data_IF_293863506413
#
_entry.id   IF_293863506413
#
_cell.length_a   1.000
_cell.length_b   1.000
_cell.length_c   1.000
_cell.angle_alpha   90.00
_cell.angle_beta   90.00
_cell.angle_gamma   90.00
#
_symmetry.space_group_name_H-M   'P 1'
#
loop_
_entity.id
_entity.type
_entity.pdbx_description
1 polymer ?
#
# COMPACT_ATOMS: atom_id res chain seq x y z
N UNK A 1 12.82 0.21 9.91
CA UNK A 1 12.74 -0.54 8.31
C UNK A 1 13.86 -1.14 8.14
N UNK A 2 13.42 -2.36 7.52
CA UNK A 2 14.49 -3.57 7.20
C UNK A 2 14.42 -4.02 5.88
N UNK A 3 15.21 -2.80 5.24
CA UNK A 3 15.19 -3.45 3.54
C UNK A 3 15.59 -4.21 3.03
N UNK A 4 14.56 -5.32 2.57
CA UNK A 4 15.03 -6.70 1.70
C UNK A 4 16.19 -6.44 0.55
N UNK A 5 16.86 -7.44 0.12
CA UNK A 5 18.29 -7.59 -0.41
C UNK A 5 17.45 -7.32 -1.87
N UNK A 6 17.84 -5.98 -2.45
CA UNK A 6 17.74 -5.49 -3.60
C UNK A 6 18.88 -4.98 -4.65
N UNK A 7 18.73 -4.78 -5.94
CA UNK A 7 19.46 -4.98 -7.14
C UNK A 7 20.36 -3.65 -6.76
N UNK A 8 20.89 -3.35 -6.36
CA UNK A 8 22.00 -2.14 -5.88
C UNK A 8 22.37 -1.83 -7.54
N UNK A 9 22.86 -2.88 -8.19
CA UNK A 9 23.78 -2.78 -9.48
C UNK A 9 22.96 -2.31 -10.60
N UNK A 10 21.71 -2.68 -10.67
CA UNK A 10 20.46 -2.58 -11.50
C UNK A 10 20.10 -1.17 -11.13
N UNK A 11 19.76 -0.92 -9.31
CA UNK A 11 19.65 0.74 -9.12
C UNK A 11 20.69 1.67 -9.31
N UNK A 12 21.96 1.58 -9.40
CA UNK A 12 22.81 2.13 -9.96
C UNK A 12 23.03 1.95 -11.53
N UNK A 13 22.54 1.37 -12.28
CA UNK A 13 22.18 1.41 -13.72
C UNK A 13 21.33 2.27 -14.35
N UNK A 14 19.78 2.51 -13.20
CA UNK A 14 18.64 3.03 -13.05
C UNK A 14 19.00 4.39 -13.19
N UNK A 15 20.13 5.04 -12.71
CA UNK A 15 20.43 6.61 -12.68
C UNK A 15 22.02 6.92 -12.90
N UNK A 16 21.43 8.01 -13.42
CA UNK A 16 23.00 8.50 -14.13
C UNK A 16 23.57 9.18 -12.64
N UNK A 17 25.06 8.93 -12.78
CA UNK A 17 26.16 8.99 -11.32
C UNK A 17 25.76 10.64 -10.86
N UNK A 18 24.95 11.53 -11.75
CA UNK A 18 25.12 13.20 -12.49
C UNK A 18 23.26 13.26 -11.50
N UNK A 19 22.79 12.31 -11.03
CA UNK A 19 21.16 12.45 -10.83
C UNK A 19 21.67 12.07 -9.05
N UNK A 20 21.54 13.33 -8.53
CA UNK A 20 22.05 13.72 -7.26
C UNK A 20 21.53 13.72 -5.97
N UNK A 21 19.92 13.96 -5.83
CA UNK A 21 19.59 14.00 -4.84
C UNK A 21 18.89 12.75 -4.46
N UNK A 22 18.52 12.20 -3.22
CA UNK A 22 16.83 11.58 -3.10
C UNK A 22 15.97 11.78 -3.68
N UNK A 23 15.92 12.85 -3.66
CA UNK A 23 14.34 13.60 -4.14
C UNK A 23 14.42 12.72 -5.89
N UNK A 24 15.27 13.04 -6.94
CA UNK A 24 15.38 12.75 -8.16
C UNK A 24 15.29 10.90 -8.17
N UNK A 25 15.68 10.48 -7.18
CA UNK A 25 15.66 8.87 -7.28
C UNK A 25 14.45 8.46 -7.28
N UNK A 26 13.35 9.37 -5.96
CA UNK A 26 11.81 9.01 -6.04
C UNK A 26 11.52 9.54 -6.63
N UNK A 27 11.36 10.69 -7.67
CA UNK A 27 10.58 11.08 -8.38
C UNK A 27 11.19 10.30 -10.19
N UNK A 28 12.32 9.57 -10.09
CA UNK A 28 12.17 8.43 -11.25
C UNK A 28 11.56 7.67 -11.03
N UNK A 29 11.34 6.60 -9.82
CA UNK A 29 10.57 5.47 -9.36
C UNK A 29 9.10 6.04 -9.56
N UNK A 30 8.88 7.04 -9.08
CA UNK A 30 7.26 7.40 -9.48
C UNK A 30 7.17 7.40 -11.30
N UNK A 31 7.97 7.70 -11.99
CA UNK A 31 8.17 7.89 -13.53
C UNK A 31 7.81 6.61 -14.02
N UNK A 32 8.48 5.23 -13.29
CA UNK A 32 8.56 4.45 -13.64
C UNK A 32 7.61 3.58 -12.90
N UNK A 33 6.61 4.04 -11.70
CA UNK A 33 6.02 3.25 -11.59
C UNK A 33 4.66 3.66 -12.71
N UNK A 34 4.71 4.69 -12.74
CA UNK A 34 3.47 5.69 -13.74
C UNK A 34 3.32 4.69 -14.93
N UNK A 35 4.53 4.32 -15.63
CA UNK A 35 4.90 3.42 -16.63
C UNK A 35 4.49 1.97 -16.39
N UNK A 36 4.09 1.77 -15.42
CA UNK A 36 3.98 0.11 -14.57
C UNK A 36 5.06 -0.88 -14.91
N UNK A 37 6.51 -0.22 -14.69
CA UNK A 37 7.65 -0.49 -14.54
C UNK A 37 7.92 -1.12 -13.16
N UNK A 38 7.48 -1.71 -12.12
CA UNK A 38 6.74 -1.91 -10.95
C UNK A 38 8.23 -2.07 -9.89
N UNK A 39 8.75 -3.52 -10.91
CA UNK A 39 9.94 -3.70 -10.39
C UNK A 39 11.07 -3.07 -10.16
N UNK A 40 11.72 -2.06 -10.96
CA UNK A 40 12.12 -1.17 -11.47
C UNK A 40 11.98 0.09 -10.49
N UNK A 41 10.85 0.44 -10.70
CA UNK A 41 10.15 1.58 -9.50
C UNK A 41 10.32 1.03 -8.05
N UNK A 42 10.54 0.21 -7.46
CA UNK A 42 10.30 -0.52 -6.38
C UNK A 42 12.04 -0.57 -5.82
N UNK A 43 12.92 -1.14 -6.69
CA UNK A 43 14.32 -0.74 -6.84
C UNK A 43 14.33 0.58 -6.34
N UNK A 44 13.87 1.52 -7.19
CA UNK A 44 14.35 3.06 -6.67
C UNK A 44 14.16 3.61 -5.88
N UNK A 45 12.81 3.00 -4.91
CA UNK A 45 12.43 3.48 -4.07
C UNK A 45 12.87 2.98 -2.24
N UNK A 46 13.66 1.18 -2.95
CA UNK A 46 14.43 0.71 -1.99
C UNK A 46 15.97 1.77 -1.92
N UNK A 47 16.16 2.28 -2.94
CA UNK A 47 17.30 3.14 -2.88
C UNK A 47 17.75 4.36 -2.21
N UNK A 48 15.68 5.15 -2.59
CA UNK A 48 15.65 5.96 -1.89
C UNK A 48 15.51 6.28 -0.67
N UNK A 49 14.51 5.14 0.16
CA UNK A 49 14.62 4.96 1.44
C UNK A 49 15.89 4.76 2.26
N UNK A 50 16.52 4.03 1.46
CA UNK A 50 18.36 3.71 2.22
C UNK A 50 18.63 5.02 2.20
N UNK A 51 19.09 5.64 1.47
CA UNK A 51 19.41 6.88 1.20
C UNK A 51 18.96 8.04 2.58
N UNK A 52 17.48 8.47 2.21
CA UNK A 52 17.09 8.90 3.16
C UNK A 52 17.33 8.38 4.46
N UNK A 53 17.01 7.29 4.95
CA UNK A 53 17.69 6.65 6.36
C UNK A 53 19.19 7.03 6.54
N UNK A 54 20.25 7.25 5.90
CA UNK A 54 21.71 7.21 5.93
C UNK A 54 21.28 8.77 6.37
N UNK A 55 20.94 9.88 5.46
CA UNK A 55 20.68 10.93 5.45
C UNK A 55 20.11 11.87 7.06
N UNK A 56 19.16 10.70 7.93
CA UNK A 56 18.27 11.02 8.89
C UNK A 56 19.40 10.71 10.13
N UNK A 57 19.69 9.53 9.70
CA UNK A 57 21.11 9.18 11.13
C UNK A 57 22.51 10.64 11.45
N UNK A 58 22.15 11.57 10.55
CA UNK A 58 22.86 12.68 10.15
C UNK A 58 22.25 14.02 11.57
N UNK A 59 21.01 14.19 10.96
CA UNK A 59 19.58 15.09 11.66
C UNK A 59 18.58 14.99 12.35
N UNK A 60 18.17 14.11 12.78
CA UNK A 60 17.48 13.38 13.27
C UNK A 60 15.48 13.47 12.92
N UNK A 61 15.76 13.99 11.31
CA UNK A 61 14.53 14.52 11.07
C UNK A 61 13.75 13.91 9.78
N UNK A 62 14.49 13.00 9.11
CA UNK A 62 14.34 11.74 7.87
C UNK A 62 13.58 10.95 7.54
N UNK A 63 13.47 10.37 8.74
CA UNK A 63 12.86 8.69 9.24
C UNK A 63 11.40 8.96 8.66
N UNK A 64 10.28 9.42 8.84
CA UNK A 64 9.59 9.55 7.86
C UNK A 64 9.41 9.38 6.60
N UNK A 65 10.31 10.03 6.08
CA UNK A 65 10.36 9.98 4.42
C UNK A 65 10.99 9.07 3.47
N UNK A 66 11.58 8.17 4.63
CA UNK A 66 12.47 6.75 4.55
C UNK A 66 11.65 5.34 4.50
N UNK A 67 10.10 6.04 5.50
CA UNK A 67 9.44 4.54 5.81
C UNK A 67 8.37 4.65 4.39
N UNK A 68 8.03 6.47 3.84
CA UNK A 68 7.42 6.78 3.06
C UNK A 68 7.80 5.67 1.53
N UNK A 69 9.66 6.09 1.07
CA UNK A 69 9.58 5.42 0.46
C UNK A 69 9.72 3.87 0.62
N UNK A 70 9.46 3.27 1.78
CA UNK A 70 9.65 1.71 1.96
C UNK A 70 8.42 0.99 1.79
N UNK A 71 7.68 1.81 1.97
CA UNK A 71 5.89 1.19 1.62
C UNK A 71 5.89 1.07 -0.06
N UNK A 72 6.03 2.53 -0.43
CA UNK A 72 6.61 2.35 -1.89
C UNK A 72 7.04 1.24 -2.69
N UNK A 73 8.05 1.21 -2.01
CA UNK A 73 9.12 0.09 -2.49
C UNK A 73 8.02 -1.38 -2.02
N UNK A 74 7.79 -1.32 -1.32
CA UNK A 74 7.04 -2.69 -1.09
C UNK A 74 5.37 -2.57 -2.01
N UNK A 75 4.79 -2.06 -1.91
CA UNK A 75 3.77 -2.17 -3.11
C UNK A 75 4.01 -2.86 -4.56
N UNK A 76 5.17 -1.90 -5.01
CA UNK A 76 5.50 -2.22 -6.37
C UNK A 76 6.26 -3.34 -6.85
N UNK A 77 6.80 -3.57 -5.50
CA UNK A 77 7.14 -5.12 -5.22
C UNK A 77 6.18 -6.09 -5.50
N UNK A 78 5.13 -5.88 -4.67
CA UNK A 78 3.87 -6.50 -4.62
C UNK A 78 3.11 -6.61 -6.24
N UNK A 79 3.21 -5.37 -6.70
CA UNK A 79 2.40 -5.47 -8.52
C UNK A 79 3.17 -6.11 -9.07
N UNK A 80 4.50 -6.07 -8.93
CA UNK A 80 5.79 -7.09 -9.95
C UNK A 80 5.83 -8.61 -9.41
N UNK A 81 4.65 -9.00 -9.14
CA UNK A 81 4.67 -10.43 -8.65
C UNK A 81 5.40 -11.19 -7.08
N UNK A 82 6.44 -9.90 -6.47
CA UNK A 82 7.41 -10.38 -5.75
C UNK A 82 7.03 -10.26 -4.42
N UNK A 83 5.78 -11.11 -4.13
CA UNK A 83 4.71 -11.14 -2.90
C UNK A 83 5.92 -11.75 -1.68
N UNK A 84 6.74 -13.09 -1.83
CA UNK A 84 7.53 -13.02 -0.44
C UNK A 84 8.19 -12.33 -0.20
N UNK A 85 9.23 -10.49 -1.03
CA UNK A 85 9.83 -9.80 -0.70
C UNK A 85 8.73 -8.43 -0.14
N UNK A 86 7.47 -8.07 -0.79
CA UNK A 86 6.86 -6.97 -0.57
C UNK A 86 5.80 -7.93 0.89
N UNK A 87 5.42 -8.66 1.39
CA UNK A 87 4.80 -9.02 3.04
C UNK A 87 4.87 -8.91 3.93
N UNK A 88 6.73 -9.20 4.01
CA UNK A 88 7.34 -8.88 5.33
C UNK A 88 7.35 -7.13 5.69
N UNK A 89 7.66 -6.64 4.52
CA UNK A 89 7.77 -5.24 4.33
C UNK A 89 6.24 -4.38 4.68
N UNK A 90 5.36 -4.87 3.70
CA UNK A 90 4.20 -4.41 4.39
C UNK A 90 3.31 -4.49 5.68
N UNK A 91 4.01 -5.59 6.15
CA UNK A 91 3.42 -5.99 8.01
C UNK A 91 4.18 -5.20 8.70
N UNK A 92 5.81 -4.67 8.49
CA UNK A 92 6.38 -3.70 9.03
C UNK A 92 5.51 -2.13 9.11
N UNK A 93 5.07 -1.81 7.69
CA UNK A 93 4.61 -0.58 7.73
C UNK A 93 3.53 -0.36 8.31
N UNK A 94 2.68 -1.33 8.31
CA UNK A 94 1.61 -1.20 8.96
C UNK A 94 1.39 -1.43 11.01
N UNK A 95 2.77 -1.58 10.94
CA UNK A 95 3.65 -1.16 12.56
C UNK A 95 4.11 0.04 12.62
N UNK A 96 4.01 0.70 11.87
CA UNK A 96 4.82 2.47 12.00
C UNK A 96 4.05 3.48 12.46
N UNK A 97 4.52 4.42 13.47
CA UNK A 97 3.86 5.13 13.91
C UNK A 97 3.38 6.39 12.98
N UNK A 98 2.77 6.27 12.04
CA UNK A 98 2.26 7.23 10.85
C UNK A 98 1.76 8.48 11.61
N UNK A 99 0.99 8.65 12.32
CA UNK A 99 0.13 9.51 12.42
C UNK A 99 1.77 10.88 13.67
N UNK A 100 2.83 9.82 14.05
CA UNK A 100 3.70 10.90 14.84
C UNK A 100 4.66 11.59 14.24
N UNK A 101 4.86 10.18 13.26
CA UNK A 101 6.19 10.72 12.56
C UNK A 101 5.61 11.67 10.88
N UNK A 102 4.55 11.02 10.19
CA UNK A 102 4.07 11.71 9.14
C UNK A 102 2.83 11.96 8.98
N UNK A 103 1.88 12.93 10.15
CA UNK A 103 0.78 13.29 9.84
C UNK A 103 0.01 13.80 8.53
N UNK A 104 1.05 14.07 7.45
CA UNK A 104 -0.19 14.19 6.22
C UNK A 104 0.23 13.05 5.60
N UNK A 105 0.57 11.92 5.45
CA UNK A 105 1.14 10.79 4.62
C UNK A 105 0.31 9.21 5.52
N UNK A 106 -0.23 9.87 6.67
CA UNK A 106 -1.40 8.48 6.96
C UNK A 106 -2.33 7.71 6.21
N UNK A 107 -2.28 7.82 4.98
CA UNK A 107 -2.78 7.18 4.31
C UNK A 107 -2.30 6.11 3.47
N UNK A 108 -0.49 5.65 4.19
CA UNK A 108 0.49 5.01 3.98
C UNK A 108 0.18 3.41 4.49
N UNK A 109 -0.62 3.70 5.78
CA UNK A 109 -1.35 2.32 6.31
C UNK A 109 -2.38 1.83 5.48
N UNK A 110 -2.76 2.36 5.15
CA UNK A 110 -4.25 2.10 4.16
C UNK A 110 -3.94 1.06 3.43
N UNK A 111 -2.68 1.94 2.42
CA UNK A 111 -2.11 1.17 1.76
C UNK A 111 -1.29 0.02 1.73
N UNK A 112 -0.98 -0.65 2.69
CA UNK A 112 -0.16 -1.23 3.56
C UNK A 112 -1.11 -2.30 3.72
N UNK A 113 -2.35 -1.87 4.65
CA UNK A 113 -3.24 -3.01 4.64
C UNK A 113 -4.04 -3.50 3.15
N UNK A 114 -4.21 -2.71 2.46
CA UNK A 114 -4.87 -3.52 1.00
C UNK A 114 -3.78 -4.31 0.33
N UNK A 115 -2.64 -4.12 0.30
CA UNK A 115 -1.97 -4.78 -0.78
C UNK A 115 -2.12 -6.14 0.42
N UNK A 116 -1.73 -6.27 2.07
CA UNK A 116 -1.65 -7.39 2.42
C UNK A 116 -3.34 -8.37 1.87
N UNK A 117 -4.00 -7.53 1.92
CA UNK A 117 -5.68 -7.60 1.45
C UNK A 117 -5.80 -8.43 0.58
N UNK A 118 -5.22 -7.71 -0.40
CA UNK A 118 -5.17 -8.54 -1.90
C UNK A 118 -4.20 -10.30 -1.69
N UNK A 119 -3.24 -9.76 -1.21
CA UNK A 119 -2.68 -11.26 -0.83
C UNK A 119 -3.23 -12.27 -0.40
N UNK A 120 -4.07 -11.84 0.32
CA UNK A 120 -4.94 -13.15 1.45
C UNK A 120 -6.08 -13.31 0.72
N UNK A 121 -6.49 -12.93 -0.59
CA UNK A 121 -7.55 -13.84 -1.83
C UNK A 121 -7.10 -15.12 -1.89
N UNK A 122 -5.78 -15.36 -1.92
CA UNK A 122 -5.00 -16.49 -1.98
C UNK A 122 -4.86 -17.42 -0.53
N UNK A 123 -4.95 -16.77 0.49
CA UNK A 123 -4.97 -17.39 1.70
C UNK A 123 -5.56 -17.83 2.24
N UNK A 124 -7.57 -17.37 1.78
CA UNK A 124 -8.68 -17.57 2.57
C UNK A 124 -9.16 -16.53 2.96
N UNK A 125 -10.54 -17.23 3.27
CA UNK A 125 -11.58 -16.13 4.26
C UNK A 125 -10.63 -15.79 5.47
N UNK A 126 -10.36 -16.71 6.15
CA UNK A 126 -10.23 -16.60 7.98
C UNK A 126 -9.02 -15.86 7.49
N UNK A 127 -8.04 -15.41 6.67
CA UNK A 127 -6.69 -14.68 6.54
C UNK A 127 -7.18 -13.44 6.44
N UNK A 128 -7.99 -13.21 5.48
CA UNK A 128 -8.37 -12.10 4.51
C UNK A 128 -9.61 -11.06 6.01
N UNK A 129 -10.63 -11.95 6.62
CA UNK A 129 -11.58 -11.40 7.67
C UNK A 129 -10.69 -10.90 9.02
N UNK A 130 -9.37 -11.67 9.47
CA UNK A 130 -8.76 -10.74 10.76
C UNK A 130 -7.78 -10.05 10.21
N UNK A 131 -7.58 -9.79 8.66
CA UNK A 131 -6.57 -8.70 8.39
C UNK A 131 -7.49 -7.72 8.44
N UNK A 132 -9.05 -7.92 7.96
CA UNK A 132 -9.33 -6.71 7.67
C UNK A 132 -10.27 -6.02 8.99
N UNK A 133 -10.23 -6.74 10.08
CA UNK A 133 -10.66 -6.28 10.94
C UNK A 133 -9.56 -5.70 11.42
N UNK A 134 -8.55 -6.08 11.50
CA UNK A 134 -6.99 -5.39 12.04
C UNK A 134 -6.84 -3.94 11.25
N UNK A 135 -7.40 -3.98 10.21
CA UNK A 135 -7.71 -2.75 8.99
C UNK A 135 -8.58 -1.81 9.78
N UNK A 136 -9.45 -1.54 10.32
CA UNK A 136 -10.66 -1.46 10.36
C UNK A 136 -9.88 -0.70 12.27
N UNK A 137 -9.72 -1.26 12.17
CA UNK A 137 -9.40 -1.28 13.91
C UNK A 137 -8.07 -0.03 14.05
N UNK A 138 -7.26 -0.06 13.62
CA UNK A 138 -5.80 0.15 13.60
C UNK A 138 -6.31 1.70 12.40
N UNK A 139 -7.17 1.90 11.87
CA UNK A 139 -7.32 2.86 11.00
C UNK A 139 -8.51 3.68 11.42
N UNK A 140 -9.19 3.58 12.20
CA UNK A 140 -9.95 4.17 13.14
C UNK A 140 -9.14 4.77 14.39
N UNK A 141 -8.44 3.90 14.89
CA UNK A 141 -7.68 4.19 16.57
C UNK A 141 -6.19 5.40 15.57
N UNK A 142 -5.97 5.93 13.99
CA UNK A 142 -5.42 7.17 13.69
C UNK A 142 -6.55 7.85 12.85
N UNK A 143 -7.94 8.20 13.49
CA UNK A 143 -8.66 9.06 12.89
C UNK A 143 -10.06 8.90 11.72
N UNK A 144 -9.18 7.44 11.22
CA UNK A 144 -9.84 7.75 9.50
C UNK A 144 -10.47 6.10 9.75
N UNK A 145 -11.65 5.91 8.33
CA UNK A 145 -11.76 4.77 8.31
C UNK A 145 -11.24 3.88 7.15
N UNK A 146 -11.65 3.01 7.42
CA UNK A 146 -10.92 1.28 6.10
C UNK A 146 -12.52 0.83 5.51
N UNK A 147 -11.95 0.81 4.70
CA UNK A 147 -11.76 1.46 3.46
C UNK A 147 -12.25 2.82 2.95
N UNK A 148 -10.94 3.78 2.79
CA UNK A 148 -11.35 5.50 2.34
C UNK A 148 -11.25 5.45 0.94
N UNK A 149 -9.89 4.89 0.43
CA UNK A 149 -9.45 4.73 -1.04
C UNK A 149 -10.47 4.60 -2.39
N UNK A 150 -11.04 4.82 -2.94
CA UNK A 150 -12.01 4.72 -4.00
C UNK A 150 -11.87 3.05 -4.98
N UNK A 151 -10.60 3.32 -5.45
CA UNK A 151 -10.29 2.54 -6.31
C UNK A 151 -9.78 0.76 -5.68
N UNK A 152 -9.56 0.48 -3.92
CA UNK A 152 -8.82 -0.20 -3.37
C UNK A 152 -10.51 -0.35 -2.25
N UNK A 153 -11.60 0.29 -2.22
CA UNK A 153 -12.68 -0.13 -2.12
C UNK A 153 -13.58 -1.37 -2.81
N UNK A 154 -12.90 -0.93 -4.31
CA UNK A 154 -14.06 -2.14 -5.46
C UNK A 154 -12.99 -2.98 -5.58
N UNK A 155 -11.57 -3.05 -5.30
CA UNK A 155 -10.99 -4.10 -5.52
C UNK A 155 -11.20 -4.96 -4.54
N UNK A 156 -11.26 -4.27 -2.95
CA UNK A 156 -11.81 -5.06 -1.86
C UNK A 156 -13.01 -5.65 -1.37
N UNK A 157 -14.09 -5.09 -2.46
CA UNK A 157 -15.22 -5.66 -2.54
C UNK A 157 -15.19 -7.19 -3.25
N UNK A 158 -14.47 -7.19 -4.64
CA UNK A 158 -14.52 -8.28 -5.22
C UNK A 158 -13.92 -9.26 -4.66
N UNK A 159 -12.68 -9.35 -4.11
CA UNK A 159 -11.96 -10.15 -3.09
C UNK A 159 -12.98 -10.87 -1.94
N UNK A 160 -13.79 -10.02 -1.30
CA UNK A 160 -14.41 -10.31 -0.14
C UNK A 160 -15.65 -11.06 -0.77
N UNK A 161 -16.20 -10.63 -1.79
CA UNK A 161 -17.68 -11.61 -2.67
C UNK A 161 -16.92 -12.89 -3.15
N UNK A 162 -15.68 -12.92 -3.76
CA UNK A 162 -15.02 -14.10 -4.11
C UNK A 162 -14.70 -15.35 -3.10
N UNK A 163 -14.26 -14.23 -1.93
CA UNK A 163 -14.19 -15.29 -0.40
C UNK A 163 -15.40 -15.20 0.55
N UNK A 164 -16.53 -15.51 -0.26
CA UNK A 164 -17.83 -14.95 0.56
C UNK A 164 -17.73 -14.69 2.65
N UNK A 165 -16.90 -13.29 2.48
CA UNK A 165 -16.62 -12.67 3.30
C UNK A 165 -17.29 -12.04 3.84
N UNK A 166 -18.77 -12.39 4.02
CA UNK A 166 -20.49 -11.38 4.32
C UNK A 166 -20.55 -10.43 4.79
N UNK A 167 -19.65 -10.61 6.21
CA UNK A 167 -19.35 -8.64 7.58
C UNK A 167 -18.39 -7.96 6.47
N UNK A 168 -17.41 -8.26 6.13
CA UNK A 168 -16.52 -7.25 4.83
C UNK A 168 -16.94 -7.09 3.83
N UNK A 169 -17.57 -7.46 3.55
CA UNK A 169 -18.91 -6.96 2.35
C UNK A 169 -19.44 -5.81 2.15
N UNK A 170 -20.55 -6.17 3.57
CA UNK A 170 -21.50 -5.47 3.53
C UNK A 170 -20.49 -4.14 4.55
N UNK A 171 -19.44 -4.23 5.21
CA UNK A 171 -18.57 -3.12 5.57
C UNK A 171 -18.27 -2.12 4.32
N UNK A 172 -17.99 -3.21 3.62
CA UNK A 172 -17.61 -2.00 2.07
C UNK A 172 -18.53 -1.55 1.21
N UNK A 173 -19.38 -2.24 0.88
CA UNK A 173 -20.50 -1.35 0.47
C UNK A 173 -21.04 -0.28 1.22
N UNK A 174 -21.49 -0.20 2.13
CA UNK A 174 -21.47 0.86 2.81
C UNK A 174 -20.54 2.26 3.20
N UNK A 175 -18.99 1.79 2.91
CA UNK A 175 -18.18 2.81 2.63
C UNK A 175 -18.41 3.42 0.74
N UNK A 176 -18.64 2.37 0.25
CA UNK A 176 -18.98 3.24 -1.20
C UNK A 176 -20.17 3.82 -0.99
N UNK A 177 -21.10 3.39 -0.43
CA UNK A 177 -22.60 3.61 -0.57
C UNK A 177 -22.19 5.00 -0.15
N UNK A 178 -21.65 5.70 1.27
CA UNK A 178 -21.26 6.95 1.65
C UNK A 178 -20.49 7.88 0.18
N UNK A 179 -19.90 7.34 -0.31
CA UNK A 179 -19.25 8.43 -1.47
C UNK A 179 -19.75 9.05 -2.15
N UNK A 180 -19.22 10.25 -2.23
CA UNK A 180 -19.24 11.25 -3.64
C UNK A 180 -18.61 11.76 -4.57
N UNK A 181 -18.63 11.95 -6.01
CA UNK A 181 -19.69 10.49 -6.80
C UNK A 181 -19.19 9.09 -6.51
N UNK A 182 -20.35 8.71 -7.00
CA UNK A 182 -20.01 7.00 -7.18
C UNK A 182 -20.26 6.97 -8.65
N UNK A 183 -18.67 6.34 -9.20
CA UNK A 183 -18.80 5.88 -10.71
C UNK A 183 -19.87 4.69 -11.22
N UNK A 184 -20.12 4.54 -12.74
CA UNK A 184 -20.64 3.47 -12.92
C UNK A 184 -20.54 2.29 -12.88
N UNK A 185 -19.26 2.17 -12.85
CA UNK A 185 -18.65 0.45 -13.04
C UNK A 185 -18.69 0.04 -11.21
N UNK A 186 -18.86 1.12 -10.26
CA UNK A 186 -19.01 0.74 -8.69
C UNK A 186 -20.47 1.13 -8.28
N UNK A 187 -21.58 1.30 -9.18
CA UNK A 187 -22.67 1.13 -9.03
C UNK A 187 -23.29 0.02 -9.69
N UNK A 188 -22.42 -0.78 -10.61
CA UNK A 188 -22.71 -1.91 -11.00
C UNK A 188 -22.17 -3.50 -10.07
N UNK A 189 -21.42 -2.88 -9.56
CA UNK A 189 -20.39 -3.68 -8.80
C UNK A 189 -21.04 -3.91 -7.34
N UNK A 190 -22.09 -2.84 -6.70
CA UNK A 190 -23.28 -2.57 -5.45
C UNK A 190 -23.51 -3.58 -6.03
N UNK A 191 -24.54 -3.53 -6.94
CA UNK A 191 -25.69 -3.74 -7.34
C UNK A 191 -25.54 -5.71 -7.27
N UNK A 192 -24.46 -6.06 -8.08
CA UNK A 192 -23.97 -7.71 -8.05
C UNK A 192 -23.60 -7.94 -6.39
N UNK A 193 -22.68 -7.08 -5.71
CA UNK A 193 -22.61 -7.17 -4.20
C UNK A 193 -24.06 -7.42 -3.16
N UNK A 194 -25.07 -6.84 -3.28
CA UNK A 194 -25.96 -6.29 -3.16
C UNK A 194 -27.41 -8.25 -3.36
N UNK A 195 -26.85 -8.21 -4.43
CA UNK A 195 -27.42 -9.66 -5.17
C UNK A 195 -27.62 -10.38 -4.27
N UNK A 196 -26.25 -10.75 -4.39
CA UNK A 196 -24.98 -11.81 -3.62
C UNK A 196 -25.17 -12.29 -2.25
N UNK A 197 -25.69 -11.20 -1.08
CA UNK A 197 -25.28 -11.23 0.28
C UNK A 197 -27.13 -11.04 0.69
N UNK A 198 -28.37 -10.68 -0.08
CA UNK A 198 -29.66 -10.43 -0.07
C UNK A 198 -30.27 -11.85 0.11
#
# INVERSE_FOLDING_TARGET
MNLPDYDFTKASKLFKKSEISTSDIADKAYRLWKKQEYEDAAILFCEAARRTQQESLSKDSHYGEAMNHYIRAAFNFNLAGKYSVAEPMLHEAIKYDWPSILPNDVHMVEWAYSYLLYNAETKGKEVFEALFDEAIQHCIGVGRNFPSIHPQQEALLKIALNLQAHESVRHIINAIQSRKPISREAKLLLKQAMETIG
#
